data_IF_012882706462
#
_entry.id   IF_012882706462
#
_cell.length_a   1.000
_cell.length_b   1.000
_cell.length_c   1.000
_cell.angle_alpha   90.00
_cell.angle_beta   90.00
_cell.angle_gamma   90.00
#
_symmetry.space_group_name_H-M   'P 1'
#
loop_
_entity.id
_entity.type
_entity.pdbx_description
1 polymer ?
#
# COMPACT_ATOMS: atom_id res chain seq x y z
N UNK A 1 -29.79 14.43 15.03
CA UNK A 1 -30.12 12.96 13.95
C UNK A 1 -29.68 13.01 12.49
N UNK A 2 -30.16 14.69 11.88
CA UNK A 2 -29.81 14.93 10.68
C UNK A 2 -28.68 14.82 10.07
N UNK A 3 -27.61 15.05 11.05
CA UNK A 3 -25.93 15.01 10.23
C UNK A 3 -25.54 13.39 10.58
N UNK A 4 -26.41 12.82 11.50
CA UNK A 4 -26.39 11.23 11.01
C UNK A 4 -26.86 10.66 9.78
N UNK A 5 -27.73 10.68 9.25
CA UNK A 5 -28.47 10.70 8.20
C UNK A 5 -28.10 11.08 7.15
N UNK A 6 -27.45 12.09 6.88
CA UNK A 6 -26.79 12.76 5.75
C UNK A 6 -25.56 12.01 5.45
N UNK A 7 -24.85 11.15 6.66
CA UNK A 7 -23.31 10.40 6.28
C UNK A 7 -23.92 9.28 5.80
N UNK A 8 -25.27 8.44 6.32
CA UNK A 8 -25.60 7.47 6.06
C UNK A 8 -25.74 7.33 4.91
N UNK A 9 -26.94 8.50 3.92
CA UNK A 9 -26.85 8.55 2.48
C UNK A 9 -25.39 8.72 1.48
N UNK A 10 -24.88 9.82 1.76
CA UNK A 10 -23.35 9.82 1.31
C UNK A 10 -22.41 8.62 1.22
N UNK A 11 -22.60 7.40 2.15
CA UNK A 11 -21.56 6.20 2.30
C UNK A 11 -22.46 5.26 1.27
N UNK A 12 -23.57 5.08 1.57
CA UNK A 12 -24.28 4.45 0.71
C UNK A 12 -23.78 4.71 -0.82
N UNK A 13 -24.25 6.01 -1.28
CA UNK A 13 -24.12 6.47 -2.38
C UNK A 13 -22.77 6.31 -3.13
N UNK A 14 -21.38 6.57 -2.37
CA UNK A 14 -20.25 6.44 -2.74
C UNK A 14 -20.06 4.97 -3.14
N UNK A 15 -20.21 3.71 -1.79
CA UNK A 15 -20.64 2.23 -1.77
C UNK A 15 -21.05 1.97 -3.34
N UNK A 16 -22.23 2.44 -4.01
CA UNK A 16 -22.84 1.93 -5.07
C UNK A 16 -21.96 2.23 -6.18
N UNK A 17 -21.93 3.75 -6.44
CA UNK A 17 -20.97 4.28 -7.50
C UNK A 17 -19.36 3.12 -7.53
N UNK A 18 -18.97 2.48 -6.42
CA UNK A 18 -17.69 2.07 -6.56
C UNK A 18 -17.78 0.64 -7.31
N UNK A 19 -19.04 0.51 -6.20
CA UNK A 19 -19.03 -1.19 -6.38
C UNK A 19 -19.34 -1.70 -8.11
N UNK A 20 -20.59 -0.19 -9.03
CA UNK A 20 -20.50 0.07 -10.68
C UNK A 20 -19.28 -0.21 -11.02
N UNK A 21 -18.29 0.34 -10.47
CA UNK A 21 -16.98 0.63 -11.41
C UNK A 21 -15.88 0.01 -11.31
N UNK A 22 -15.73 -0.68 -10.18
CA UNK A 22 -14.61 -1.43 -9.90
C UNK A 22 -15.24 -3.54 -9.39
N UNK A 23 -16.47 -3.06 -9.54
CA UNK A 23 -17.20 -4.36 -8.87
C UNK A 23 -16.92 -5.14 -7.87
N UNK A 24 -16.04 -4.02 -6.60
CA UNK A 24 -15.72 -4.39 -5.25
C UNK A 24 -16.17 -2.70 -4.67
N UNK A 25 -16.18 -3.10 -3.26
CA UNK A 25 -16.06 -1.81 -2.65
C UNK A 25 -15.29 -2.03 -1.37
N UNK A 26 -14.67 -1.28 -0.86
CA UNK A 26 -13.80 -1.62 0.73
C UNK A 26 -14.23 -0.36 1.56
N UNK A 27 -14.24 -0.03 2.67
CA UNK A 27 -14.32 1.07 3.27
C UNK A 27 -12.98 2.24 3.09
N UNK A 28 -12.19 1.77 2.32
CA UNK A 28 -10.86 2.74 2.34
C UNK A 28 -11.25 3.36 0.48
N UNK A 29 -12.28 2.69 0.11
CA UNK A 29 -12.43 3.19 -1.24
C UNK A 29 -13.48 4.10 -0.81
N UNK A 30 -14.52 3.88 -0.13
CA UNK A 30 -15.89 5.17 0.14
C UNK A 30 -14.72 6.39 0.78
N UNK A 31 -13.67 5.85 1.48
CA UNK A 31 -12.86 7.38 2.59
C UNK A 31 -12.21 7.95 1.49
N UNK A 32 -11.88 7.48 0.36
CA UNK A 32 -11.47 8.25 -0.50
C UNK A 32 -12.62 9.27 -1.19
N UNK A 33 -13.48 8.59 -1.13
CA UNK A 33 -14.32 9.20 -2.62
C UNK A 33 -15.11 10.16 -1.46
N UNK A 34 -15.27 10.00 -0.58
CA UNK A 34 -15.85 11.15 0.50
C UNK A 34 -14.96 12.22 1.18
N UNK A 35 -13.52 12.18 0.91
CA UNK A 35 -12.21 12.64 0.67
C UNK A 35 -11.74 12.88 2.27
N UNK A 36 -12.49 11.85 2.34
CA UNK A 36 -11.67 11.58 4.29
C UNK A 36 -10.59 11.08 4.37
N UNK A 37 -10.00 10.61 2.86
CA UNK A 37 -8.40 10.31 2.43
C UNK A 37 -8.21 10.94 1.33
N UNK A 38 -6.85 10.63 1.14
CA UNK A 38 -6.13 11.36 0.06
C UNK A 38 -5.38 10.19 -0.68
N UNK A 39 -5.16 9.81 -2.00
CA UNK A 39 -4.65 9.01 -2.41
C UNK A 39 -3.44 8.95 -1.62
N UNK A 40 -2.50 9.59 -1.56
CA UNK A 40 -1.55 9.92 -1.09
C UNK A 40 -1.28 9.44 0.32
N UNK A 41 -2.23 9.65 0.61
CA UNK A 41 -2.24 9.42 2.60
C UNK A 41 -1.92 7.44 2.21
N UNK A 42 -2.75 6.84 1.86
CA UNK A 42 -3.43 5.83 1.37
C UNK A 42 -1.59 5.01 0.85
N UNK A 43 -1.13 5.56 -0.18
CA UNK A 43 0.43 5.52 -0.88
C UNK A 43 1.36 5.70 0.51
N UNK A 44 1.04 6.47 0.88
CA UNK A 44 2.47 6.65 2.18
C UNK A 44 2.20 5.57 2.82
N UNK A 45 1.02 5.42 3.48
CA UNK A 45 0.74 4.39 4.48
C UNK A 45 0.89 2.71 3.65
N UNK A 46 0.62 2.56 2.60
CA UNK A 46 0.67 0.88 1.79
C UNK A 46 1.99 1.06 1.86
N UNK A 47 3.12 2.30 1.94
CA UNK A 47 4.66 1.91 1.63
C UNK A 47 5.40 2.12 2.99
N UNK A 48 4.68 1.80 4.06
CA UNK A 48 5.34 1.84 5.53
C UNK A 48 5.39 3.28 6.33
N UNK A 49 5.47 4.21 5.17
CA UNK A 49 5.82 5.51 5.88
C UNK A 49 5.04 5.98 7.31
N UNK A 50 3.78 5.48 7.10
CA UNK A 50 2.93 5.97 8.01
C UNK A 50 2.26 4.18 9.20
N UNK A 51 2.56 4.23 10.46
CA UNK A 51 2.24 3.30 11.28
C UNK A 51 0.74 3.22 11.47
N UNK A 52 -0.18 3.80 11.18
CA UNK A 52 -1.65 3.07 10.79
C UNK A 52 -2.21 4.36 10.12
N UNK A 53 -3.32 3.66 9.20
CA UNK A 53 -3.87 4.50 8.48
C UNK A 53 -5.04 5.90 9.14
N UNK A 54 -5.33 5.69 10.74
CA UNK A 54 -6.54 6.38 10.90
C UNK A 54 -6.13 7.86 11.41
N UNK A 55 -4.36 7.48 11.51
CA UNK A 55 -3.81 8.97 11.74
C UNK A 55 -4.22 9.95 10.99
N UNK A 56 -4.52 8.72 9.30
CA UNK A 56 -4.50 10.72 8.26
C UNK A 56 -5.92 11.07 7.92
N UNK A 57 -6.71 9.79 8.18
CA UNK A 57 -8.20 10.39 8.54
C UNK A 57 -8.95 11.36 8.60
N UNK A 58 -9.53 12.25 7.77
CA UNK A 58 -9.93 13.74 8.07
C UNK A 58 -11.16 14.20 9.11
N UNK A 59 -11.93 12.64 9.38
CA UNK A 59 -13.20 12.55 9.70
C UNK A 59 -12.54 11.94 11.40
N UNK A 60 -13.27 12.15 12.43
CA UNK A 60 -13.34 11.88 13.74
C UNK A 60 -13.84 10.45 13.88
N UNK A 61 -13.30 9.59 15.07
CA UNK A 61 -13.36 8.19 15.35
C UNK A 61 -15.28 7.85 15.24
N UNK A 62 -15.73 8.85 15.41
CA UNK A 62 -17.58 8.54 15.50
C UNK A 62 -18.06 8.57 14.21
N UNK A 63 -17.58 9.06 13.54
CA UNK A 63 -17.76 9.32 11.71
C UNK A 63 -17.29 8.08 11.14
N UNK A 64 -16.24 7.66 11.86
CA UNK A 64 -15.23 6.39 10.75
C UNK A 64 -16.26 4.80 11.23
N UNK A 65 -16.84 4.77 12.76
CA UNK A 65 -17.21 3.89 13.49
C UNK A 65 -18.97 3.77 12.43
N UNK A 66 -19.49 4.92 12.60
CA UNK A 66 -20.58 5.15 11.71
C UNK A 66 -20.89 4.33 10.84
N UNK A 67 -19.18 4.82 9.53
CA UNK A 67 -19.30 4.52 8.05
C UNK A 67 -18.93 2.77 8.11
N UNK A 68 -18.26 2.64 8.93
CA UNK A 68 -18.06 1.23 8.91
C UNK A 68 -19.52 0.50 9.17
N UNK A 69 -20.26 0.61 10.26
CA UNK A 69 -21.19 0.16 10.07
C UNK A 69 -22.65 -0.46 8.99
N UNK A 70 -22.71 1.09 8.64
CA UNK A 70 -23.52 1.64 7.32
C UNK A 70 -23.08 1.27 5.90
N UNK A 71 -21.50 0.54 5.70
CA UNK A 71 -20.81 -0.29 4.90
C UNK A 71 -21.47 -1.53 5.02
N UNK A 72 -21.12 -2.00 6.22
CA UNK A 72 -21.14 -3.60 6.50
C UNK A 72 -22.90 -3.91 6.05
N UNK A 73 -23.99 -2.89 6.72
CA UNK A 73 -25.47 -3.60 7.24
C UNK A 73 -25.28 -3.37 5.31
N UNK A 74 -25.51 -1.99 4.33
CA UNK A 74 -25.66 -1.75 3.10
C UNK A 74 -25.13 -3.51 1.91
N UNK A 75 -23.59 -4.10 2.85
CA UNK A 75 -23.23 -5.10 1.87
C UNK A 75 -24.02 -6.29 2.21
N UNK A 76 -24.49 -6.41 3.71
CA UNK A 76 -25.18 -7.78 3.91
C UNK A 76 -26.65 -7.17 2.98
N UNK A 77 -27.68 -6.21 2.82
CA UNK A 77 -28.54 -5.98 2.31
C UNK A 77 -28.37 -6.60 0.73
N UNK A 78 -27.11 -5.89 0.46
CA UNK A 78 -27.11 -6.27 -1.45
C UNK A 78 -26.12 -7.52 -1.51
N UNK A 79 -26.53 -7.91 -0.15
CA UNK A 79 -25.77 -9.94 -1.17
C UNK A 79 -23.99 -9.90 -1.52
N UNK A 80 -23.09 -8.88 -0.87
CA UNK A 80 -22.12 -8.96 -0.99
C UNK A 80 -21.61 -9.86 -0.60
N UNK A 81 -20.21 -10.96 -1.34
CA UNK A 81 -19.44 -11.75 -0.87
C UNK A 81 -18.53 -10.75 0.26
N UNK A 82 -17.96 -10.86 1.49
CA UNK A 82 -16.89 -10.44 2.19
C UNK A 82 -15.66 -11.20 1.60
N UNK A 83 -14.43 -10.65 1.22
CA UNK A 83 -13.35 -11.34 0.96
C UNK A 83 -12.24 -10.28 1.47
N UNK A 84 -11.61 -10.96 2.59
CA UNK A 84 -10.59 -10.14 3.39
C UNK A 84 -9.34 -10.22 2.93
N UNK A 85 -8.57 -9.10 2.28
CA UNK A 85 -7.02 -8.72 1.77
C UNK A 85 -6.24 -8.80 2.73
N UNK A 86 -4.88 -9.07 2.49
CA UNK A 86 -3.77 -9.48 3.43
C UNK A 86 -2.78 -7.78 2.99
N UNK A 87 -3.05 -6.91 3.94
CA UNK A 87 -2.34 -5.38 3.56
C UNK A 87 -1.26 -5.68 4.60
N UNK A 88 0.13 -6.10 3.94
CA UNK A 88 1.13 -6.81 4.28
C UNK A 88 2.20 -5.79 3.74
N UNK A 89 3.14 -5.18 4.39
CA UNK A 89 4.45 -4.67 3.87
C UNK A 89 5.68 -5.75 4.08
N UNK A 90 6.06 -6.50 2.94
CA UNK A 90 7.20 -7.39 2.64
C UNK A 90 8.30 -6.86 2.53
N UNK A 91 9.38 -7.06 3.20
CA UNK A 91 11.11 -6.56 2.80
C UNK A 91 11.89 -8.24 3.22
N UNK A 92 11.69 -8.98 2.05
CA UNK A 92 12.41 -10.19 1.86
C UNK A 92 11.93 -11.04 2.96
N UNK A 93 12.30 -11.41 4.18
CA UNK A 93 11.52 -12.47 5.28
C UNK A 93 11.33 -11.93 6.18
N UNK A 94 11.41 -10.22 6.12
CA UNK A 94 10.58 -9.16 7.40
C UNK A 94 9.32 -9.27 6.68
N UNK A 95 8.23 -9.49 7.15
CA UNK A 95 6.44 -9.34 7.00
C UNK A 95 5.84 -8.57 7.85
N UNK A 96 5.59 -7.39 8.13
CA UNK A 96 4.51 -7.11 8.80
C UNK A 96 3.13 -6.66 8.00
N UNK A 97 1.83 -7.00 8.70
CA UNK A 97 0.96 -6.69 8.77
C UNK A 97 0.97 -5.09 9.38
N UNK A 98 0.09 -4.28 8.06
CA UNK A 98 0.07 -3.03 7.95
C UNK A 98 -0.87 -2.53 8.77
N UNK A 99 -0.86 -1.85 9.90
CA UNK A 99 -2.10 -1.56 10.77
C UNK A 99 -3.16 -0.28 10.62
N UNK A 100 -4.31 -0.68 10.49
CA UNK A 100 -5.58 0.56 9.70
C UNK A 100 -5.51 1.51 11.48
N UNK A 101 -5.72 0.58 12.55
CA UNK A 101 -6.11 1.64 13.91
C UNK A 101 -5.18 1.81 14.40
N UNK A 102 -5.51 3.03 15.51
CA UNK A 102 -4.37 3.04 16.71
C UNK A 102 -3.91 1.88 17.91
N UNK A 103 -4.88 1.40 18.05
CA UNK A 103 -5.49 0.64 18.97
C UNK A 103 -5.08 -1.19 18.57
N UNK A 104 -5.21 -1.27 17.48
CA UNK A 104 -5.21 -2.48 16.70
C UNK A 104 -6.32 -3.42 17.19
N UNK A 105 -7.65 -3.05 17.50
CA UNK A 105 -8.90 -3.94 17.27
C UNK A 105 -8.95 -4.67 16.35
N UNK A 106 -8.73 -5.70 16.48
CA UNK A 106 -8.81 -6.97 15.68
C UNK A 106 -10.46 -6.81 14.54
N UNK A 107 -11.59 -6.86 15.42
CA UNK A 107 -12.71 -5.94 14.68
C UNK A 107 -12.53 -5.32 13.49
N UNK A 108 -11.88 -4.00 14.01
CA UNK A 108 -11.95 -3.20 13.14
C UNK A 108 -10.98 -3.14 12.27
N UNK A 109 -9.63 -3.99 12.60
CA UNK A 109 -8.60 -4.03 11.20
C UNK A 109 -9.43 -5.04 10.74
N UNK A 110 -9.92 -6.45 10.57
CA UNK A 110 -10.99 -6.80 9.96
C UNK A 110 -11.54 -5.80 9.07
N UNK A 111 -12.40 -5.24 9.41
CA UNK A 111 -13.55 -4.49 8.62
C UNK A 111 -13.05 -3.87 7.91
N UNK A 112 -11.35 -3.04 7.93
CA UNK A 112 -10.49 -2.29 7.04
C UNK A 112 -10.19 -3.43 6.09
N UNK A 113 -10.11 -4.66 6.08
CA UNK A 113 -9.39 -5.96 5.12
C UNK A 113 -10.43 -6.22 4.23
N UNK A 114 -11.63 -6.28 4.75
CA UNK A 114 -12.24 -6.65 3.91
C UNK A 114 -12.91 -6.16 3.12
N UNK A 115 -13.15 -6.42 2.21
CA UNK A 115 -13.49 -5.60 0.13
C UNK A 115 -14.84 -6.59 0.59
N UNK A 116 -15.90 -6.41 0.06
CA UNK A 116 -17.16 -6.48 -0.03
C UNK A 116 -17.03 -6.96 -1.95
N UNK A 117 -17.60 -8.42 -2.63
CA UNK A 117 -17.34 -7.85 -3.72
C UNK A 117 -18.74 -8.25 -4.56
N UNK A 118 -18.91 -7.69 -5.66
CA UNK A 118 -20.29 -7.49 -6.33
C UNK A 118 -20.86 -9.38 -6.59
N UNK A 119 -21.25 -9.79 -6.40
CA UNK A 119 -21.74 -11.46 -6.49
C UNK A 119 -22.39 -11.30 -8.09
N UNK A 120 -22.39 -10.69 -8.84
CA UNK A 120 -23.07 -10.59 -10.39
C UNK A 120 -21.43 -11.35 -11.36
N UNK A 121 -20.55 -11.18 -10.45
CA UNK A 121 -19.37 -11.34 -10.72
C UNK A 121 -19.00 -13.14 -11.39
N UNK A 122 -18.74 -13.56 -12.48
CA UNK A 122 -18.37 -15.03 -12.62
C UNK A 122 -17.36 -15.21 -11.18
N UNK A 123 -17.38 -16.81 -11.23
CA UNK A 123 -16.10 -17.49 -10.25
C UNK A 123 -14.31 -16.75 -10.41
N UNK A 124 -14.42 -16.73 -12.21
CA UNK A 124 -12.98 -16.84 -12.09
C UNK A 124 -12.85 -15.28 -12.54
N UNK A 125 -13.79 -14.53 -12.76
CA UNK A 125 -13.47 -13.20 -12.68
C UNK A 125 -13.21 -12.95 -10.88
N UNK A 126 -13.86 -13.30 -9.97
CA UNK A 126 -13.44 -13.14 -8.49
C UNK A 126 -12.74 -13.19 -7.87
N UNK A 127 -12.46 -14.87 -7.90
CA UNK A 127 -10.60 -15.18 -8.00
C UNK A 127 -9.55 -14.65 -8.82
N UNK A 128 -9.51 -13.82 -9.63
CA UNK A 128 -8.56 -13.18 -10.51
C UNK A 128 -8.48 -11.76 -9.49
N UNK A 129 -9.68 -10.91 -9.19
CA UNK A 129 -9.65 -10.02 -8.44
C UNK A 129 -9.57 -9.89 -6.97
N UNK A 130 -9.89 -11.17 -6.62
CA UNK A 130 -9.14 -11.60 -5.04
C UNK A 130 -7.70 -11.73 -5.10
N UNK A 131 -7.08 -12.42 -5.95
CA UNK A 131 -5.77 -12.54 -5.87
C UNK A 131 -5.04 -11.43 -6.73
N UNK A 132 -5.34 -10.40 -6.96
CA UNK A 132 -4.99 -9.44 -7.63
C UNK A 132 -5.01 -8.33 -6.11
N UNK A 133 -5.82 -8.07 -5.68
CA UNK A 133 -6.57 -7.57 -4.23
C UNK A 133 -5.52 -7.84 -2.88
N UNK A 134 -4.97 -9.14 -3.06
CA UNK A 134 -4.08 -9.56 -2.20
C UNK A 134 -2.53 -9.69 -2.41
N UNK A 135 -2.50 -9.34 -3.40
CA UNK A 135 -0.95 -9.37 -3.72
C UNK A 135 -0.46 -7.92 -2.63
N UNK A 136 0.43 -8.00 -2.43
CA UNK A 136 1.65 -6.92 -1.81
C UNK A 136 1.69 -5.74 -2.48
N UNK A 137 2.10 -4.61 -2.45
CA UNK A 137 2.55 -3.65 -3.35
C UNK A 137 4.06 -3.58 -3.34
N UNK A 138 4.44 -2.94 -4.70
CA UNK A 138 6.06 -3.31 -4.59
C UNK A 138 6.55 -2.31 -3.43
N UNK A 139 7.83 -3.11 -2.66
CA UNK A 139 8.74 -1.72 -1.81
C UNK A 139 8.92 -0.75 -2.32
N UNK A 140 9.43 0.10 -1.46
CA UNK A 140 9.70 1.30 -2.23
C UNK A 140 11.01 1.75 -0.88
N UNK A 141 11.95 1.89 -1.60
CA UNK A 141 13.47 2.28 -0.91
C UNK A 141 13.22 4.16 -1.85
N UNK A 142 14.16 5.02 -0.43
CA UNK A 142 13.86 6.15 -0.98
C UNK A 142 15.29 6.64 -0.78
N UNK A 143 15.75 7.16 -1.56
CA UNK A 143 17.23 8.15 -2.38
C UNK A 143 16.83 9.20 -1.51
N UNK A 144 17.69 9.58 -0.62
CA UNK A 144 17.53 10.97 0.14
C UNK A 144 18.35 11.78 0.10
N UNK A 145 17.69 13.16 0.15
CA UNK A 145 18.45 14.43 -0.21
C UNK A 145 18.90 15.14 0.74
N UNK A 146 18.83 14.47 1.83
CA UNK A 146 19.65 14.93 3.12
C UNK A 146 19.88 14.00 4.35
N UNK A 147 20.72 13.99 4.73
CA UNK A 147 21.57 13.26 5.65
C UNK A 147 20.20 12.55 7.07
N UNK A 148 20.56 11.54 7.10
CA UNK A 148 19.83 11.22 8.66
C UNK A 148 20.62 10.26 9.56
N UNK A 149 19.99 9.53 10.36
CA UNK A 149 20.35 8.26 10.79
C UNK A 149 19.51 7.22 11.04
N UNK A 150 19.38 5.50 10.97
CA UNK A 150 18.82 4.75 11.25
C UNK A 150 18.43 4.72 12.24
N UNK A 151 16.83 4.53 12.72
CA UNK A 151 16.21 4.32 13.61
C UNK A 151 16.73 3.19 14.47
N UNK A 152 17.39 2.67 13.69
CA UNK A 152 17.50 0.86 14.57
C UNK A 152 18.94 0.55 14.94
N UNK A 153 19.81 1.00 13.94
CA UNK A 153 21.36 0.80 14.35
C UNK A 153 22.29 2.31 14.51
N UNK A 154 21.26 3.54 14.47
CA UNK A 154 22.00 5.06 14.83
C UNK A 154 23.05 4.79 13.69
N UNK A 155 23.41 4.44 13.03
CA UNK A 155 24.45 4.71 12.02
C UNK A 155 23.59 6.36 10.51
N UNK A 156 24.66 6.88 10.21
CA UNK A 156 24.31 7.53 9.65
C UNK A 156 24.20 7.65 8.25
N UNK A 157 23.29 7.88 7.16
CA UNK A 157 23.02 7.29 6.07
C UNK A 157 22.98 9.13 5.61
N UNK A 158 23.94 8.97 4.41
CA UNK A 158 24.27 10.37 4.13
C UNK A 158 23.33 10.87 2.65
N UNK A 159 22.88 12.14 2.07
CA UNK A 159 22.84 12.42 0.73
C UNK A 159 23.51 11.62 -0.24
N UNK A 160 22.18 10.99 -0.67
CA UNK A 160 22.27 10.45 -2.03
C UNK A 160 22.09 8.76 -1.58
N UNK A 161 22.69 8.68 -0.32
CA UNK A 161 22.46 6.75 -0.29
C UNK A 161 20.42 6.48 -0.01
N UNK A 162 20.56 5.36 0.59
CA UNK A 162 19.45 4.59 0.07
C UNK A 162 19.03 3.66 1.62
N UNK A 163 17.05 4.49 1.98
CA UNK A 163 16.99 3.71 2.93
C UNK A 163 15.68 3.53 2.68
N UNK A 164 14.77 2.66 3.48
CA UNK A 164 13.75 2.19 3.79
C UNK A 164 12.97 3.00 4.72
N UNK A 165 11.66 3.29 4.85
CA UNK A 165 10.84 3.61 5.99
C UNK A 165 9.97 2.92 6.40
N UNK A 166 9.73 2.89 7.67
CA UNK A 166 8.92 1.44 8.34
C UNK A 166 8.61 2.62 9.62
N UNK A 167 6.88 2.72 9.70
CA UNK A 167 6.26 3.29 9.99
C UNK A 167 6.64 4.92 11.47
N UNK A 168 6.98 5.66 10.35
CA UNK A 168 7.91 6.87 10.42
C UNK A 168 9.28 6.64 10.55
N UNK A 169 9.81 5.29 10.78
CA UNK A 169 11.18 5.06 11.38
C UNK A 169 12.24 4.92 9.63
N UNK A 170 13.64 5.77 9.67
CA UNK A 170 14.18 5.85 8.83
C UNK A 170 14.77 4.50 8.91
N UNK A 171 15.12 3.31 8.17
CA UNK A 171 16.18 2.06 8.16
C UNK A 171 17.05 2.25 7.05
N UNK A 172 18.42 2.24 7.81
CA UNK A 172 19.39 1.89 6.42
C UNK A 172 18.90 -0.19 5.73
N UNK A 173 19.37 -0.06 4.56
CA UNK A 173 19.11 -1.31 4.10
C UNK A 173 19.35 -2.34 5.07
N UNK A 174 20.85 -2.44 5.62
CA UNK A 174 21.13 -3.94 6.16
C UNK A 174 19.98 -3.29 7.38
N UNK A 175 19.19 -2.92 8.06
CA UNK A 175 18.56 -3.13 9.23
C UNK A 175 16.71 -3.29 8.62
N UNK A 176 16.80 -3.17 7.48
CA UNK A 176 15.56 -3.17 6.70
C UNK A 176 15.73 -4.52 5.54
N UNK A 177 16.58 -5.57 6.03
CA UNK A 177 16.90 -6.82 5.02
C UNK A 177 16.88 -6.65 3.52
N UNK A 178 17.30 -5.57 3.06
CA UNK A 178 17.49 -5.16 1.66
C UNK A 178 18.67 -5.00 1.13
N UNK A 179 19.99 -5.16 2.61
CA UNK A 179 21.53 -5.07 2.05
C UNK A 179 22.43 -5.73 1.24
N UNK A 180 21.33 -7.16 1.03
CA UNK A 180 22.05 -7.97 0.29
C UNK A 180 21.49 -7.65 -1.64
N UNK A 181 20.92 -6.82 -1.52
CA UNK A 181 20.49 -6.48 -2.75
C UNK A 181 21.16 -5.37 -3.66
N UNK A 182 21.32 -5.52 -4.81
CA UNK A 182 21.99 -4.73 -5.60
C UNK A 182 21.06 -3.07 -6.40
N UNK A 183 21.57 -2.31 -6.82
CA UNK A 183 21.41 -1.02 -7.59
C UNK A 183 21.49 -0.86 -8.78
N UNK A 184 20.35 -1.06 -9.49
CA UNK A 184 20.02 -1.74 -10.76
C UNK A 184 19.44 -0.38 -11.48
N UNK A 185 20.46 1.18 -11.87
CA UNK A 185 19.61 2.14 -12.65
C UNK A 185 18.64 1.75 -13.60
N UNK A 186 17.44 3.30 -13.72
CA UNK A 186 16.47 2.97 -14.60
C UNK A 186 17.83 3.71 -16.02
N UNK A 187 17.11 3.04 -17.19
CA UNK A 187 17.59 2.89 -18.19
C UNK A 187 17.28 2.14 -19.24
N UNK A 188 17.68 0.98 -19.26
CA UNK A 188 17.25 -0.11 -20.07
C UNK A 188 15.74 -0.87 -19.61
N UNK A 189 15.27 -0.93 -20.67
CA UNK A 189 13.81 -1.17 -20.36
C UNK A 189 13.57 -2.87 -20.64
N UNK A 190 13.80 -3.17 -21.07
CA UNK A 190 14.05 -4.54 -21.16
C UNK A 190 14.85 -5.35 -20.10
N UNK A 191 16.01 -5.07 -19.70
CA UNK A 191 16.82 -5.70 -18.29
C UNK A 191 15.93 -4.92 -17.89
N UNK A 192 15.65 -3.94 -17.20
CA UNK A 192 14.95 -3.77 -15.86
C UNK A 192 13.61 -4.79 -16.03
N UNK A 193 13.03 -4.55 -16.88
CA UNK A 193 11.88 -6.29 -17.21
C UNK A 193 12.29 -7.17 -16.64
N UNK A 194 13.18 -8.11 -17.38
CA UNK A 194 13.98 -9.32 -17.01
C UNK A 194 14.26 -9.34 -15.43
N UNK A 195 14.86 -8.28 -15.06
CA UNK A 195 15.56 -8.33 -13.35
C UNK A 195 14.52 -8.43 -12.60
N UNK A 196 13.62 -7.74 -13.11
CA UNK A 196 12.31 -7.82 -12.47
C UNK A 196 11.48 -8.89 -12.19
N UNK A 197 11.36 -9.67 -13.50
CA UNK A 197 10.89 -11.01 -13.55
C UNK A 197 11.63 -11.95 -12.72
N UNK A 198 12.96 -12.14 -12.89
CA UNK A 198 13.72 -13.15 -12.20
C UNK A 198 13.78 -12.64 -10.56
N UNK A 199 14.03 -11.77 -10.34
CA UNK A 199 13.95 -11.22 -8.68
C UNK A 199 13.29 -11.66 -7.66
N UNK A 200 13.30 -12.68 -6.52
CA UNK A 200 12.22 -12.60 -6.07
C UNK A 200 12.05 -12.01 -4.75
N UNK A 201 13.07 -11.41 -4.16
CA UNK A 201 12.63 -9.98 -3.56
C UNK A 201 13.18 -8.39 -4.32
N UNK A 202 12.62 -7.45 -4.55
CA UNK A 202 13.00 -6.33 -5.32
C UNK A 202 12.01 -4.80 -4.33
N UNK A 203 12.97 -4.09 -4.76
CA UNK A 203 12.26 -2.56 -4.39
C UNK A 203 12.16 -1.47 -5.49
N UNK A 204 11.30 -0.73 -5.63
CA UNK A 204 11.79 0.02 -6.30
C UNK A 204 12.07 1.31 -5.48
N UNK A 205 13.71 2.18 -6.47
CA UNK A 205 14.07 2.81 -5.50
C UNK A 205 13.64 4.50 -6.18
N UNK A 206 13.20 5.24 -5.61
CA UNK A 206 12.41 6.74 -5.81
C UNK A 206 12.97 8.06 -5.02
N UNK A 207 13.86 9.06 -5.62
CA UNK A 207 13.89 10.41 -5.28
C UNK A 207 12.89 11.45 -4.93
N UNK A 208 12.78 12.31 -4.27
CA UNK A 208 12.09 13.35 -4.44
C UNK A 208 12.79 14.39 -5.11
N UNK A 209 12.28 14.46 -6.23
CA UNK A 209 12.50 15.75 -7.05
C UNK A 209 12.06 17.28 -6.76
N UNK A 210 12.59 18.20 -6.08
CA UNK A 210 12.33 19.46 -5.54
C UNK A 210 11.95 20.15 -6.45
N UNK A 211 12.39 20.22 -8.11
CA UNK A 211 11.97 21.25 -9.18
C UNK A 211 10.28 20.78 -9.27
N UNK A 212 9.81 19.43 -9.44
CA UNK A 212 8.49 18.55 -9.74
C UNK A 212 7.72 18.81 -8.34
N UNK A 213 8.50 19.03 -7.32
CA UNK A 213 7.85 18.64 -6.11
C UNK A 213 6.79 16.64 -5.60
N UNK A 214 7.76 16.27 -6.31
CA UNK A 214 7.05 14.56 -6.40
C UNK A 214 8.58 13.73 -6.15
N UNK A 215 8.49 12.31 -5.85
CA UNK A 215 8.97 11.47 -6.34
C UNK A 215 9.07 11.07 -7.63
N UNK A 216 10.31 10.85 -8.18
CA UNK A 216 10.53 10.53 -9.30
C UNK A 216 11.21 8.85 -8.76
N UNK A 217 10.94 7.79 -9.93
CA UNK A 217 11.80 6.24 -10.21
C UNK A 217 12.99 6.99 -10.74
N UNK A 218 13.88 5.72 -10.05
CA UNK A 218 15.47 5.85 -9.97
C UNK A 218 16.00 4.54 -10.58
N UNK A 219 15.02 3.57 -10.36
CA UNK A 219 15.80 2.83 -10.31
C UNK A 219 14.98 1.37 -9.87
N UNK A 220 15.58 0.18 -9.54
CA UNK A 220 15.47 -0.92 -8.64
C UNK A 220 16.58 -1.49 -7.53
N UNK A 221 16.24 -1.79 -6.77
CA UNK A 221 17.10 -2.93 -6.24
C UNK A 221 16.37 -3.89 -6.59
N UNK A 222 17.16 -5.01 -6.95
CA UNK A 222 17.42 -6.52 -7.23
C UNK A 222 18.18 -7.36 -6.57
N UNK A 223 18.17 -8.60 -6.36
CA UNK A 223 18.78 -9.90 -6.03
C UNK A 223 20.39 -9.94 -7.07
N UNK A 224 22.10 -10.27 -7.12
CA UNK A 224 22.55 -10.64 -8.17
C UNK A 224 22.14 -11.85 -9.16
N UNK A 225 21.94 -12.46 -8.75
CA UNK A 225 21.41 -13.58 -9.56
C UNK A 225 20.36 -13.53 -10.83
N UNK A 226 19.81 -12.23 -10.04
CA UNK A 226 18.40 -12.04 -11.00
C UNK A 226 19.36 -11.32 -12.28
N UNK A 227 19.93 -10.14 -11.70
CA UNK A 227 20.54 -9.47 -12.62
C UNK A 227 21.45 -10.08 -13.86
N UNK A 228 22.57 -11.27 -13.16
CA UNK A 228 23.35 -11.54 -14.26
C UNK A 228 22.11 -12.74 -15.26
N UNK A 229 21.44 -13.23 -14.82
CA UNK A 229 20.12 -14.01 -15.70
C UNK A 229 19.45 -12.94 -16.74
N UNK A 230 19.15 -11.70 -16.51
CA UNK A 230 18.75 -10.96 -17.00
C UNK A 230 19.56 -10.18 -17.83
N UNK A 231 20.68 -10.02 -17.85
CA UNK A 231 21.99 -9.90 -18.56
C UNK A 231 21.89 -10.52 -19.74
N UNK A 232 22.15 -12.07 -19.75
CA UNK A 232 22.52 -13.13 -20.13
C UNK A 232 21.46 -13.48 -21.16
N UNK A 233 19.93 -13.18 -20.88
CA UNK A 233 18.88 -13.54 -21.84
C UNK A 233 18.88 -11.87 -22.79
N UNK A 234 19.60 -10.58 -22.32
CA UNK A 234 19.44 -9.28 -22.53
C UNK A 234 20.19 -9.58 -23.93
N UNK A 235 21.59 -10.19 -24.05
CA UNK A 235 22.27 -10.34 -25.19
C UNK A 235 21.33 -11.37 -26.55
#
# INVERSE_FOLDING_TARGET
MANRSKITSRVIHSASLILNEKQYVSIIDVFLHMEWLTPTHVFDWRKGKIAYLERTIQANLNKISDAIRVLQSWAKENNLKPSETAYVLKTGAYKRNLRFTKTGDENLEKAYRTHYISPLLSEKRRAKLEEKLSKPGDIVVYMIVRDTKCSRCLKDIHKGELLFMDADKPLCLPCAKLGHLIYLPAGDAKLSRLAKKYSELRAVVVKFSRARKRYERQGLLIQESALKKAEEDCK
#
